data_IF_797906022836
#
_entry.id   IF_797906022836
#
_cell.length_a   1.000
_cell.length_b   1.000
_cell.length_c   1.000
_cell.angle_alpha   90.00
_cell.angle_beta   90.00
_cell.angle_gamma   90.00
#
_symmetry.space_group_name_H-M   'P 1'
#
loop_
_entity.id
_entity.type
_entity.pdbx_description
1 polymer ?
#
# COMPACT_ATOMS: atom_id res chain seq x y z
N UNK A 1 -9.06 2.93 -2.45
CA UNK A 1 -10.03 1.72 -3.21
C UNK A 1 -11.31 1.27 -2.24
N UNK A 2 -11.81 -0.14 -3.06
CA UNK A 2 -13.12 -0.19 -2.36
C UNK A 2 -13.14 -1.39 -1.43
N UNK A 3 -12.13 -2.62 -1.95
CA UNK A 3 -11.63 -3.76 -1.41
C UNK A 3 -11.22 -3.75 -0.13
N UNK A 4 -11.14 -5.01 0.44
CA UNK A 4 -9.95 -5.29 1.57
C UNK A 4 -9.54 -6.46 1.44
N UNK A 5 -8.50 -6.45 1.90
CA UNK A 5 -7.90 -7.88 2.79
C UNK A 5 -8.70 -9.12 3.55
N UNK A 6 -8.70 -9.80 3.30
CA UNK A 6 -9.28 -10.77 4.19
C UNK A 6 -9.06 -10.84 5.89
N UNK A 7 -9.78 -11.36 7.11
CA UNK A 7 -9.01 -11.64 8.04
C UNK A 7 -7.99 -12.83 8.07
N UNK A 8 -7.34 -12.71 8.54
CA UNK A 8 -6.61 -14.43 8.83
C UNK A 8 -6.93 -15.36 9.99
N UNK A 9 -7.41 -16.50 8.91
CA UNK A 9 -7.84 -17.52 9.31
C UNK A 9 -7.77 -17.94 11.06
N UNK A 10 -8.70 -17.84 11.87
CA UNK A 10 -7.93 -18.38 13.25
C UNK A 10 -7.52 -16.90 14.16
N UNK A 11 -8.10 -15.97 13.89
CA UNK A 11 -7.78 -14.41 14.66
C UNK A 11 -9.08 -13.91 15.04
N UNK A 12 -10.10 -14.57 14.61
CA UNK A 12 -11.27 -14.22 14.71
C UNK A 12 -11.90 -12.66 16.49
N UNK A 13 -11.26 -14.02 17.30
CA UNK A 13 -11.17 -13.25 18.42
C UNK A 13 -10.40 -12.79 19.52
N UNK A 14 -9.33 -12.28 18.13
CA UNK A 14 -8.64 -11.71 18.92
C UNK A 14 -8.85 -10.09 18.11
N UNK A 15 -10.41 -9.85 17.63
CA UNK A 15 -10.69 -8.21 17.53
C UNK A 15 -11.82 -8.06 18.71
N UNK A 16 -11.74 -6.88 18.87
CA UNK A 16 -12.39 -6.48 19.78
C UNK A 16 -13.60 -6.56 19.26
N UNK A 17 -14.01 -6.35 18.23
CA UNK A 17 -15.71 -6.05 17.54
C UNK A 17 -15.33 -6.74 16.52
N UNK A 18 -16.59 -7.56 15.94
CA UNK A 18 -16.86 -8.47 14.81
C UNK A 18 -16.16 -7.62 13.70
N UNK A 19 -14.96 -7.92 12.62
CA UNK A 19 -13.97 -7.55 11.38
C UNK A 19 -14.66 -6.60 10.47
N UNK A 20 -16.15 -7.01 10.33
CA UNK A 20 -16.81 -6.48 9.52
C UNK A 20 -18.33 -5.57 9.84
N UNK A 21 -18.42 -5.81 11.08
CA UNK A 21 -19.65 -4.89 11.97
C UNK A 21 -19.42 -3.59 11.63
N UNK A 22 -18.55 -2.46 11.45
CA UNK A 22 -18.49 -1.30 11.36
C UNK A 22 -18.92 -0.71 12.39
N UNK A 23 -18.99 -1.53 13.91
CA UNK A 23 -19.35 -0.38 15.02
C UNK A 23 -18.27 0.81 15.52
N UNK A 24 -19.17 2.09 15.89
CA UNK A 24 -18.66 3.03 16.58
C UNK A 24 -18.55 2.98 17.37
N UNK A 25 -17.69 2.91 18.36
CA UNK A 25 -17.41 3.04 19.46
C UNK A 25 -16.44 3.75 20.01
N UNK A 26 -16.07 4.57 21.42
CA UNK A 26 -15.27 5.48 21.83
C UNK A 26 -14.72 6.50 20.49
N UNK A 27 -15.58 7.14 19.83
CA UNK A 27 -15.28 7.93 19.03
C UNK A 27 -14.07 7.38 17.83
N UNK A 28 -14.22 6.20 17.66
CA UNK A 28 -13.44 5.11 16.51
C UNK A 28 -14.74 4.47 15.92
N UNK A 29 -14.37 4.05 14.60
CA UNK A 29 -15.03 3.17 13.72
C UNK A 29 -14.23 2.17 13.63
N UNK A 30 -14.71 0.93 14.16
CA UNK A 30 -13.87 -0.21 14.35
C UNK A 30 -14.85 -1.11 13.28
N UNK A 31 -13.32 -2.30 12.14
CA UNK A 31 -13.58 -3.08 11.21
C UNK A 31 -12.83 -2.79 10.36
N UNK A 32 -12.50 -3.94 9.50
CA UNK A 32 -11.48 -4.22 8.18
C UNK A 32 -12.21 -3.33 7.20
N UNK A 33 -10.91 -2.25 6.80
CA UNK A 33 -11.19 -1.67 5.47
C UNK A 33 -11.62 -0.24 6.47
N UNK A 34 -11.72 -0.18 7.45
CA UNK A 34 -12.38 1.26 7.98
C UNK A 34 -10.72 2.23 7.88
N UNK A 35 -9.52 1.82 7.74
CA UNK A 35 -8.65 3.17 8.01
C UNK A 35 -7.92 2.62 6.21
N UNK A 36 -8.13 1.50 5.61
CA UNK A 36 -7.31 1.19 4.28
C UNK A 36 -8.21 0.26 3.84
N UNK A 37 -9.36 0.98 2.83
CA UNK A 37 -9.58 2.48 2.26
C UNK A 37 -10.59 2.98 2.10
N UNK A 38 -11.31 2.56 3.08
CA UNK A 38 -13.08 3.37 2.56
C UNK A 38 -13.19 4.67 3.73
N UNK A 39 -12.34 4.90 4.43
CA UNK A 39 -11.78 5.99 5.21
C UNK A 39 -11.53 7.34 4.20
N UNK A 40 -10.19 7.05 3.39
CA UNK A 40 -9.94 7.34 2.08
C UNK A 40 -10.57 7.74 1.07
N UNK A 41 -11.71 7.12 0.70
CA UNK A 41 -12.78 6.99 0.22
C UNK A 41 -13.72 7.88 0.28
N UNK A 42 -14.39 7.93 2.00
CA UNK A 42 -15.37 8.53 2.01
C UNK A 42 -14.73 10.05 2.21
N UNK A 43 -13.87 10.31 2.73
CA UNK A 43 -13.43 11.90 2.89
C UNK A 43 -13.10 12.55 1.57
N UNK A 44 -12.35 11.84 0.81
CA UNK A 44 -12.61 12.41 -0.88
C UNK A 44 -13.78 12.84 -1.19
N UNK A 45 -15.44 11.84 -1.09
CA UNK A 45 -16.36 12.11 -1.22
C UNK A 45 -16.94 13.45 -0.55
N UNK A 46 -17.02 13.26 0.93
CA UNK A 46 -17.54 13.82 1.92
C UNK A 46 -16.53 15.67 1.32
N UNK A 47 -15.09 15.74 0.94
CA UNK A 47 -14.70 16.97 0.64
C UNK A 47 -15.37 17.60 -0.86
N UNK A 48 -15.64 17.01 -1.14
CA UNK A 48 -16.39 17.03 -2.73
C UNK A 48 -17.56 17.59 -2.47
N UNK A 49 -18.84 16.87 -1.61
CA UNK A 49 -19.99 17.53 -1.27
C UNK A 49 -20.16 18.56 -0.89
N UNK A 50 -18.56 18.73 0.51
CA UNK A 50 -18.72 19.87 1.16
C UNK A 50 -18.45 21.22 0.03
N UNK A 51 -17.25 21.03 -0.50
CA UNK A 51 -16.81 22.16 -1.77
C UNK A 51 -18.08 22.87 -2.80
N UNK A 52 -18.89 21.11 -3.20
CA UNK A 52 -20.01 21.96 -4.43
C UNK A 52 -21.00 22.49 -3.34
N UNK A 53 -21.38 22.44 -2.24
CA UNK A 53 -22.45 22.82 -1.39
C UNK A 53 -22.05 24.33 -1.02
N UNK A 54 -20.63 24.47 -0.80
CA UNK A 54 -19.94 26.13 -0.87
C UNK A 54 -20.05 26.88 -2.06
N UNK A 55 -20.69 26.24 -3.49
CA UNK A 55 -20.69 26.75 -4.70
C UNK A 55 -18.69 26.86 -5.64
N UNK A 56 -18.54 25.63 -5.09
CA UNK A 56 -16.95 26.13 -5.53
C UNK A 56 -17.14 25.55 -7.38
N UNK A 57 -16.58 25.96 -7.89
CA UNK A 57 -16.52 25.66 -9.40
C UNK A 57 -14.84 25.24 -9.72
N UNK A 58 -14.33 24.13 -9.73
CA UNK A 58 -12.96 23.80 -10.32
C UNK A 58 -12.96 24.11 -11.89
N UNK A 59 -11.48 24.78 -11.91
CA UNK A 59 -11.27 25.27 -13.31
C UNK A 59 -10.94 24.14 -13.98
N UNK A 60 -10.93 22.98 -13.69
CA UNK A 60 -10.55 21.36 -14.75
C UNK A 60 -11.56 20.63 -13.97
N UNK A 61 -12.01 20.17 -14.37
CA UNK A 61 -12.40 18.92 -14.43
C UNK A 61 -11.41 18.04 -13.57
N UNK A 62 -12.59 17.58 -12.21
CA UNK A 62 -12.31 16.49 -11.35
C UNK A 62 -12.97 15.08 -11.69
N UNK A 63 -11.93 14.09 -11.72
CA UNK A 63 -12.10 12.99 -12.10
C UNK A 63 -12.31 11.70 -10.95
N UNK A 64 -13.19 11.17 -9.99
CA UNK A 64 -12.78 10.47 -9.24
C UNK A 64 -12.75 8.87 -9.93
N UNK A 65 -12.24 7.99 -9.33
CA UNK A 65 -12.33 6.42 -9.86
C UNK A 65 -11.55 5.74 -8.73
N UNK A 66 -12.12 4.60 -8.26
CA UNK A 66 -12.40 3.73 -7.61
C UNK A 66 -12.29 2.54 -7.89
N UNK A 67 -11.44 1.78 -7.23
CA UNK A 67 -10.70 0.29 -7.97
C UNK A 67 -11.54 -0.36 -6.96
N UNK A 68 -11.51 -1.95 -7.40
CA UNK A 68 -12.10 -3.13 -6.57
C UNK A 68 -11.41 -4.08 -6.50
N UNK A 69 -10.23 -4.12 -6.30
CA UNK A 69 -9.10 -5.09 -6.48
C UNK A 69 -7.79 -4.55 -6.32
N UNK A 70 -7.52 -3.51 -5.48
CA UNK A 70 -6.17 -2.87 -5.28
C UNK A 70 -5.32 -3.99 -4.72
N UNK A 71 -5.84 -4.71 -3.20
CA UNK A 71 -5.37 -5.50 -2.29
C UNK A 71 -4.67 -7.02 -3.43
N UNK A 72 -5.24 -6.77 -4.76
CA UNK A 72 -4.50 -7.81 -5.54
C UNK A 72 -3.68 -7.23 -6.53
N UNK A 73 -3.44 -6.33 -6.71
CA UNK A 73 -2.95 -5.50 -7.66
C UNK A 73 -3.43 -4.98 -8.52
N UNK A 74 -4.66 -4.43 -8.70
CA UNK A 74 -5.79 -3.68 -9.55
C UNK A 74 -5.96 -3.76 -10.82
N UNK A 75 -5.85 -4.85 -11.23
CA UNK A 75 -5.74 -5.26 -12.83
C UNK A 75 -7.03 -5.50 -13.33
N UNK A 76 -7.91 -5.64 -12.66
CA UNK A 76 -9.46 -5.51 -13.09
C UNK A 76 -10.32 -3.94 -12.66
N UNK A 77 -10.19 -3.43 -11.20
CA UNK A 77 -10.57 -2.16 -11.32
C UNK A 77 -9.78 -1.11 -11.61
N UNK A 78 -8.41 -0.44 -10.95
CA UNK A 78 -7.75 0.92 -11.42
C UNK A 78 -7.13 0.14 -12.75
N UNK A 79 -6.36 -0.55 -13.28
CA UNK A 79 -5.93 -0.89 -14.34
C UNK A 79 -7.01 -0.74 -15.51
N UNK A 80 -8.20 -1.53 -15.02
CA UNK A 80 -9.30 -1.06 -16.31
C UNK A 80 -9.87 0.15 -16.10
N UNK A 81 -9.71 0.86 -15.22
CA UNK A 81 -10.36 1.93 -15.30
C UNK A 81 -9.22 3.71 -16.40
N UNK A 82 -8.44 2.93 -15.84
CA UNK A 82 -7.09 3.72 -16.73
C UNK A 82 -7.23 3.27 -18.22
N UNK A 83 -7.34 2.36 -18.46
CA UNK A 83 -7.06 1.62 -19.94
C UNK A 83 -8.24 2.40 -20.45
N UNK A 84 -9.73 2.38 -19.82
CA UNK A 84 -10.80 2.91 -20.03
C UNK A 84 -10.37 4.25 -20.36
N UNK A 85 -9.56 5.39 -19.46
CA UNK A 85 -9.33 6.73 -19.59
C UNK A 85 -8.69 6.73 -20.43
N UNK A 86 -7.77 6.58 -20.94
CA UNK A 86 -7.03 6.28 -22.02
C UNK A 86 -7.89 6.07 -23.43
N UNK A 87 -8.30 4.68 -23.33
CA UNK A 87 -9.28 5.03 -24.73
C UNK A 87 -10.06 6.51 -25.24
N UNK A 88 -10.61 7.04 -24.00
CA UNK A 88 -11.19 8.36 -23.94
C UNK A 88 -10.24 9.44 -24.28
N UNK A 89 -8.78 9.59 -24.18
CA UNK A 89 -8.11 10.19 -24.31
C UNK A 89 -7.73 11.42 -23.44
N UNK A 90 -8.09 10.89 -22.19
CA UNK A 90 -8.17 11.96 -20.85
C UNK A 90 -6.70 11.56 -20.51
N UNK A 91 -5.85 12.94 -20.09
CA UNK A 91 -4.83 13.22 -20.19
C UNK A 91 -5.24 14.74 -18.98
N UNK A 92 -4.32 13.77 -17.40
CA UNK A 92 -4.39 14.15 -16.37
C UNK A 92 -3.01 15.41 -15.68
N UNK A 93 -3.38 16.10 -15.75
CA UNK A 93 -2.09 16.47 -15.17
C UNK A 93 -1.56 16.49 -13.41
N UNK A 94 -2.81 15.91 -12.89
CA UNK A 94 -2.08 15.08 -11.48
C UNK A 94 -3.17 14.27 -11.12
N UNK A 95 -2.31 13.42 -10.27
CA UNK A 95 -3.42 12.56 -9.89
C UNK A 95 -2.97 12.40 -8.20
N UNK A 96 -3.63 12.44 -6.69
CA UNK A 96 -4.03 11.72 -5.89
C UNK A 96 -4.29 10.85 -5.87
N UNK A 97 -3.67 9.62 -5.10
CA UNK A 97 -3.87 8.27 -4.74
C UNK A 97 -4.07 7.92 -3.33
N UNK A 98 -4.21 7.10 -2.82
CA UNK A 98 -4.11 6.69 -1.07
C UNK A 98 -2.98 6.86 -0.80
N UNK A 99 -2.62 6.66 0.52
CA UNK A 99 -1.12 6.70 1.36
C UNK A 99 -1.35 8.18 1.92
N UNK A 100 -0.07 8.31 2.82
CA UNK A 100 0.05 9.64 3.74
C UNK A 100 -1.08 9.18 4.85
N UNK A 101 -0.28 9.86 6.13
CA UNK A 101 -1.25 10.08 7.13
C UNK A 101 -0.97 10.87 8.33
N UNK A 102 -2.13 11.33 8.92
CA UNK A 102 -1.56 12.27 9.93
C UNK A 102 -1.11 11.41 10.83
N UNK A 103 0.59 11.52 11.92
CA UNK A 103 1.07 11.09 12.84
C UNK A 103 0.88 11.76 14.30
N UNK A 104 0.16 11.69 14.97
CA UNK A 104 0.23 12.33 16.69
C UNK A 104 1.22 11.34 17.04
N UNK A 105 2.15 11.91 18.35
CA UNK A 105 3.11 10.97 19.12
C UNK A 105 3.75 10.05 19.00
N UNK A 106 4.69 11.19 17.97
CA UNK A 106 5.40 10.33 16.85
C UNK A 106 7.07 10.28 18.00
N UNK A 107 7.26 9.30 18.24
CA UNK A 107 8.67 9.46 19.15
C UNK A 107 9.63 10.53 18.44
N UNK A 108 10.07 10.36 17.50
CA UNK A 108 11.05 11.57 17.00
C UNK A 108 10.93 12.52 16.91
N UNK A 109 9.98 13.24 16.97
CA UNK A 109 9.35 14.47 16.93
C UNK A 109 8.04 14.88 17.83
N UNK A 110 8.23 14.31 19.47
CA UNK A 110 7.18 14.82 20.19
C UNK A 110 6.67 16.20 20.26
N UNK A 111 5.41 16.13 20.96
CA UNK A 111 4.28 16.89 21.08
C UNK A 111 4.02 17.51 19.59
N UNK A 112 4.47 17.23 18.29
CA UNK A 112 4.02 17.90 17.18
C UNK A 112 3.14 16.52 16.08
N UNK A 113 2.41 17.23 15.50
CA UNK A 113 1.74 16.35 14.72
C UNK A 113 2.82 16.01 13.30
N UNK A 114 2.85 15.22 12.90
CA UNK A 114 3.33 15.20 11.50
C UNK A 114 2.31 14.47 10.27
N UNK A 115 2.79 15.32 9.41
CA UNK A 115 1.50 14.80 7.95
C UNK A 115 2.38 14.45 6.85
N UNK A 116 2.53 12.93 6.97
CA UNK A 116 3.24 12.18 6.00
C UNK A 116 2.53 13.02 4.43
N UNK A 117 2.94 12.89 3.68
CA UNK A 117 2.80 13.36 2.00
C UNK A 117 3.69 11.88 1.13
N UNK A 118 2.78 10.90 0.66
CA UNK A 118 4.06 10.05 -0.36
C UNK A 118 3.39 10.61 -1.97
N UNK A 119 4.95 10.51 -2.29
CA UNK A 119 5.26 11.24 -3.48
C UNK A 119 5.88 10.00 -4.48
N UNK A 120 6.10 9.43 -4.05
CA UNK A 120 6.71 8.03 -4.98
C UNK A 120 6.68 6.75 -4.34
N UNK A 121 6.52 5.68 -4.85
CA UNK A 121 6.63 3.82 -4.39
C UNK A 121 7.82 3.21 -4.51
N UNK A 122 7.79 2.31 -4.33
CA UNK A 122 9.33 1.43 -4.82
C UNK A 122 8.30 0.55 -5.77
N UNK A 123 9.31 0.04 -6.60
CA UNK A 123 9.04 -0.77 -7.31
C UNK A 123 8.52 -1.75 -6.97
N UNK A 124 7.60 -3.51 -6.95
CA UNK A 124 7.08 -4.62 -6.50
C UNK A 124 7.61 -5.60 -7.91
N UNK A 125 8.40 -6.30 -7.36
CA UNK A 125 8.54 -7.64 -7.98
C UNK A 125 8.25 -9.37 -7.19
N UNK A 126 7.42 -9.97 -7.76
CA UNK A 126 7.23 -11.11 -7.27
C UNK A 126 7.83 -12.12 -8.35
N UNK A 127 8.87 -12.94 -7.42
CA UNK A 127 9.40 -13.98 -8.26
C UNK A 127 9.51 -15.38 -8.05
N UNK A 128 8.91 -16.44 -9.02
CA UNK A 128 8.56 -17.41 -8.75
C UNK A 128 9.86 -18.14 -9.19
N UNK A 129 10.49 -19.07 -8.70
CA UNK A 129 11.55 -20.16 -8.44
C UNK A 129 10.97 -21.48 -8.43
N UNK A 130 11.77 -22.10 -9.71
CA UNK A 130 11.40 -23.33 -10.00
C UNK A 130 12.07 -24.11 -10.33
N UNK A 131 12.84 -25.12 -9.67
CA UNK A 131 14.21 -26.55 -9.93
C UNK A 131 13.26 -27.54 -10.43
N UNK A 132 13.72 -27.91 -11.66
CA UNK A 132 13.38 -29.13 -12.43
C UNK A 132 14.73 -30.21 -12.47
N UNK A 133 14.62 -31.21 -12.18
CA UNK A 133 15.46 -32.56 -12.08
C UNK A 133 14.53 -33.51 -12.85
N UNK A 134 15.66 -34.74 -12.86
CA UNK A 134 15.56 -35.76 -13.01
C UNK A 134 14.84 -36.49 -11.40
N UNK A 135 13.74 -37.41 -11.59
CA UNK A 135 13.09 -38.25 -10.41
C UNK A 135 14.27 -39.37 -10.41
N UNK A 136 14.01 -40.16 -9.22
CA UNK A 136 15.24 -41.06 -8.77
C UNK A 136 15.05 -41.80 -7.24
N UNK A 137 15.81 -43.01 -6.98
CA UNK A 137 15.20 -43.66 -6.41
C UNK A 137 16.66 -42.64 -4.59
N UNK A 138 15.86 -43.11 -3.59
CA UNK A 138 16.36 -42.29 -2.48
C UNK A 138 17.51 -42.77 -1.91
N UNK A 139 17.94 -44.10 -2.35
CA UNK A 139 19.29 -44.58 -2.19
C UNK A 139 20.29 -44.45 -2.74
N UNK A 140 19.82 -43.91 -4.43
CA UNK A 140 20.82 -43.34 -5.48
C UNK A 140 20.91 -41.98 -5.95
N UNK A 141 21.39 -40.96 -4.22
CA UNK A 141 20.76 -39.36 -4.90
C UNK A 141 21.62 -39.03 -5.76
N UNK A 142 21.46 -38.07 -6.57
CA UNK A 142 22.47 -37.40 -7.47
C UNK A 142 23.30 -36.76 -6.50
N UNK A 143 24.51 -35.81 -7.00
CA UNK A 143 25.58 -35.17 -6.21
C UNK A 143 24.76 -33.86 -5.74
N UNK A 144 23.80 -33.86 -6.20
CA UNK A 144 23.13 -31.93 -6.45
C UNK A 144 21.80 -32.23 -6.61
N UNK A 145 21.24 -32.34 -5.49
CA UNK A 145 19.60 -32.42 -5.59
C UNK A 145 18.69 -31.23 -6.26
N UNK A 146 17.14 -31.11 -6.59
CA UNK A 146 17.06 -30.08 -6.87
C UNK A 146 16.14 -29.35 -6.20
N UNK A 147 16.00 -29.68 -4.62
CA UNK A 147 15.85 -29.01 -3.53
C UNK A 147 17.33 -28.08 -3.28
N UNK A 148 19.14 -28.92 -3.84
CA UNK A 148 20.10 -28.21 -2.78
C UNK A 148 20.06 -26.90 -4.10
N UNK A 149 20.11 -27.34 -5.66
CA UNK A 149 19.68 -26.03 -6.25
C UNK A 149 18.78 -24.99 -5.89
N UNK A 150 17.48 -25.19 -5.92
CA UNK A 150 17.03 -24.02 -5.37
C UNK A 150 17.17 -23.69 -4.31
N UNK A 151 17.35 -24.03 -3.04
CA UNK A 151 18.83 -23.67 -2.25
C UNK A 151 19.26 -22.88 -2.13
N UNK A 152 20.25 -23.12 -3.80
CA UNK A 152 20.97 -22.10 -3.40
C UNK A 152 21.00 -21.07 -4.30
N UNK A 153 20.22 -21.24 -4.84
CA UNK A 153 19.59 -20.23 -5.98
C UNK A 153 18.75 -18.99 -4.75
N UNK A 154 18.08 -19.23 -3.52
CA UNK A 154 17.60 -18.80 -2.62
C UNK A 154 18.75 -18.29 -1.61
N UNK A 155 19.82 -19.04 -1.46
CA UNK A 155 20.71 -18.34 -0.80
C UNK A 155 21.73 -17.22 -1.51
N UNK A 156 21.63 -17.22 -2.87
CA UNK A 156 22.15 -15.84 -4.01
C UNK A 156 21.30 -14.86 -3.57
N UNK A 157 20.30 -15.07 -3.84
CA UNK A 157 19.15 -13.73 -3.44
C UNK A 157 19.05 -12.91 -2.45
N UNK A 158 18.85 -13.57 -1.22
CA UNK A 158 19.18 -13.45 -0.40
C UNK A 158 20.82 -12.48 0.70
N UNK A 159 21.60 -13.13 0.03
CA UNK A 159 23.05 -12.76 0.40
C UNK A 159 23.71 -11.52 -1.04
N UNK A 160 22.40 -11.13 -1.82
CA UNK A 160 22.79 -9.94 -2.59
C UNK A 160 21.98 -8.87 -2.78
N UNK A 161 21.72 -8.61 -1.58
CA UNK A 161 19.91 -8.01 -1.99
C UNK A 161 20.22 -6.16 -2.73
N UNK A 162 19.19 -5.56 -2.91
CA UNK A 162 19.57 -4.44 -4.08
C UNK A 162 20.45 -3.26 -3.34
N UNK A 163 21.28 -2.83 -4.03
CA UNK A 163 22.03 -1.63 -3.53
C UNK A 163 20.70 -0.67 -2.81
N UNK A 164 21.06 -0.17 -1.24
CA UNK A 164 20.33 0.61 -0.77
C UNK A 164 21.25 2.21 -1.55
N UNK A 165 19.57 3.00 -1.39
CA UNK A 165 20.28 4.52 -1.76
C UNK A 165 18.65 5.34 -1.52
N UNK A 166 19.62 6.54 -0.93
CA UNK A 166 18.51 7.54 -0.51
C UNK A 166 17.99 8.57 -1.42
N UNK A 167 16.60 8.24 -1.70
CA UNK A 167 16.46 8.66 -2.75
C UNK A 167 15.54 10.09 -2.05
N UNK A 168 15.08 11.15 -3.68
CA UNK A 168 15.09 12.21 -3.18
C UNK A 168 13.99 12.79 -1.96
N UNK A 169 12.40 11.87 -2.41
CA UNK A 169 12.02 12.41 -1.25
C UNK A 169 12.14 11.84 -0.16
N UNK A 170 13.08 10.73 0.11
CA UNK A 170 13.14 10.59 1.35
C UNK A 170 14.16 11.54 2.21
N UNK A 171 15.19 11.65 1.10
CA UNK A 171 16.05 12.89 1.76
C UNK A 171 15.60 14.41 2.48
N UNK A 172 14.21 14.68 1.42
CA UNK A 172 13.29 16.06 1.99
C UNK A 172 12.85 15.61 2.96
N UNK A 173 12.27 14.54 3.15
CA UNK A 173 11.47 14.02 4.97
C UNK A 173 12.79 14.29 5.77
N UNK A 174 13.65 13.95 5.77
CA UNK A 174 14.61 13.86 6.57
C UNK A 174 14.98 15.35 6.81
N UNK A 175 15.81 16.11 5.67
CA UNK A 175 16.10 17.46 6.18
C UNK A 175 14.48 18.28 6.39
N UNK A 176 13.35 17.65 6.27
CA UNK A 176 11.99 18.87 6.83
C UNK A 176 12.31 18.07 8.46
N UNK A 177 11.88 17.15 8.92
CA UNK A 177 12.02 16.59 10.19
C UNK A 177 13.29 17.50 11.11
N UNK A 178 14.36 16.99 10.52
CA UNK A 178 16.02 17.68 11.15
C UNK A 178 15.54 18.72 11.98
N UNK A 179 15.14 20.16 11.84
CA UNK A 179 14.89 20.87 12.89
C UNK A 179 14.12 20.91 13.98
N UNK A 180 13.27 19.64 13.65
CA UNK A 180 12.23 18.78 14.79
C UNK A 180 13.00 18.26 16.14
N UNK A 181 13.90 17.30 15.21
CA UNK A 181 14.44 16.29 16.00
C UNK A 181 14.96 16.82 17.52
N UNK A 182 14.74 16.26 18.68
CA UNK A 182 15.79 16.30 19.57
C UNK A 182 17.36 16.25 19.51
N UNK A 183 17.94 17.01 20.04
CA UNK A 183 19.20 17.30 19.48
C UNK A 183 19.87 15.86 20.77
N UNK A 184 20.95 14.74 20.58
CA UNK A 184 21.20 14.21 21.12
C UNK A 184 22.19 14.35 22.77
#
# INVERSE_FOLDING_TARGET
HMDVVPIESGTESDWEYPPFSGVIADGRIYGRGSLDDKQGLLSILEAAESLLAEGFAPSRQLVFAFGHDEEISGKQGAGKIAERMREQGLHFAWMVDEGGMLVSDNPMIPDQQLAIINVAEKGYLTLTLVATGPGGHSSIPPRVSTIGRLSAALERIENNPFPTRLVVPVKVMLESMAPHLEQP
#
